data_IF_361126610782
#
_entry.id   IF_361126610782
#
_cell.length_a   1.000
_cell.length_b   1.000
_cell.length_c   1.000
_cell.angle_alpha   90.00
_cell.angle_beta   90.00
_cell.angle_gamma   90.00
#
_symmetry.space_group_name_H-M   'P 1'
#
loop_
_entity.id
_entity.type
_entity.pdbx_description
1 polymer ?
#
# COMPACT_ATOMS: atom_id res chain seq x y z
N UNK A 1 -40.85 73.38 6.66
CA UNK A 1 -39.78 73.13 6.16
C UNK A 1 -38.81 72.28 7.22
N UNK A 2 -38.92 71.29 7.74
CA UNK A 2 -37.61 70.44 8.28
C UNK A 2 -38.44 69.16 8.30
N UNK A 3 -37.84 68.12 7.50
CA UNK A 3 -38.60 66.51 7.70
C UNK A 3 -37.41 65.89 6.52
N UNK A 4 -36.84 65.25 6.90
CA UNK A 4 -35.04 64.82 6.40
C UNK A 4 -34.11 64.34 6.42
N UNK A 5 -34.02 64.09 7.77
CA UNK A 5 -32.79 63.31 9.20
C UNK A 5 -33.01 61.82 9.24
N UNK A 6 -34.27 61.80 9.56
CA UNK A 6 -34.31 60.29 10.43
C UNK A 6 -34.14 59.34 9.65
N UNK A 7 -34.32 59.33 7.95
CA UNK A 7 -34.76 58.12 7.47
C UNK A 7 -33.25 57.38 6.76
N UNK A 8 -31.69 57.94 7.25
CA UNK A 8 -31.19 57.70 6.55
C UNK A 8 -30.15 57.11 7.97
N UNK A 9 -30.36 56.79 8.91
CA UNK A 9 -29.85 56.30 10.41
C UNK A 9 -30.48 54.84 10.34
N UNK A 10 -31.46 54.52 10.13
CA UNK A 10 -32.44 53.32 10.45
C UNK A 10 -31.55 52.21 9.29
N UNK A 11 -31.37 52.35 7.70
CA UNK A 11 -30.53 51.33 6.93
C UNK A 11 -29.19 51.59 7.52
N UNK A 12 -28.40 52.21 8.05
CA UNK A 12 -27.04 51.75 8.38
C UNK A 12 -26.94 50.76 9.48
N UNK A 13 -27.56 50.17 10.57
CA UNK A 13 -27.56 48.77 11.74
C UNK A 13 -28.20 47.84 10.79
N UNK A 14 -29.37 47.98 10.19
CA UNK A 14 -29.43 46.73 9.31
C UNK A 14 -27.92 46.09 8.23
N UNK A 15 -27.27 47.07 7.67
CA UNK A 15 -26.64 46.40 6.84
C UNK A 15 -25.20 45.51 7.58
N UNK A 16 -24.60 46.23 8.86
CA UNK A 16 -23.63 46.02 9.90
C UNK A 16 -24.04 44.52 10.44
N UNK A 17 -25.50 44.58 10.51
CA UNK A 17 -26.02 43.17 10.92
C UNK A 17 -25.57 41.65 10.37
N UNK A 18 -26.05 42.49 9.26
CA UNK A 18 -25.87 41.17 8.04
C UNK A 18 -24.99 40.84 7.34
N UNK A 19 -23.78 41.65 7.42
CA UNK A 19 -22.37 41.52 7.58
C UNK A 19 -21.38 41.12 8.58
N UNK A 20 -22.05 40.95 9.53
CA UNK A 20 -21.68 40.31 10.94
C UNK A 20 -21.77 39.03 10.76
N UNK A 21 -22.83 38.56 10.76
CA UNK A 21 -23.17 37.15 10.07
C UNK A 21 -22.77 36.54 9.25
N UNK A 22 -22.68 36.83 7.95
CA UNK A 22 -21.86 36.11 6.66
C UNK A 22 -20.24 36.03 6.96
N UNK A 23 -19.56 37.09 8.28
CA UNK A 23 -18.33 37.09 8.85
C UNK A 23 -18.01 35.59 9.39
N UNK A 24 -18.96 35.47 10.66
CA UNK A 24 -19.07 33.88 10.85
C UNK A 24 -19.36 32.79 10.04
N UNK A 25 -20.31 32.77 9.70
CA UNK A 25 -20.43 31.61 8.77
C UNK A 25 -19.25 30.87 7.73
N UNK A 26 -18.66 32.28 7.29
CA UNK A 26 -17.35 32.25 6.19
C UNK A 26 -16.06 31.68 7.38
N UNK A 27 -15.83 32.39 8.68
CA UNK A 27 -15.19 31.37 9.68
C UNK A 27 -15.50 30.29 9.67
N UNK A 28 -16.42 29.79 10.11
CA UNK A 28 -16.71 28.57 10.74
C UNK A 28 -16.95 27.33 9.63
N UNK A 29 -17.12 27.61 8.70
CA UNK A 29 -16.77 26.67 7.13
C UNK A 29 -15.11 26.49 6.63
N UNK A 30 -14.51 27.42 7.22
CA UNK A 30 -12.69 27.64 6.90
C UNK A 30 -12.55 26.74 8.16
N UNK A 31 -12.94 26.51 9.18
CA UNK A 31 -12.36 25.33 10.32
C UNK A 31 -13.24 24.23 9.98
N UNK A 32 -14.04 23.94 9.50
CA UNK A 32 -14.93 22.69 9.23
C UNK A 32 -13.75 21.52 8.00
N UNK A 33 -13.75 23.16 6.75
CA UNK A 33 -12.78 22.15 6.29
C UNK A 33 -11.18 21.49 6.09
N UNK A 34 -10.82 22.49 7.41
CA UNK A 34 -9.34 22.21 7.65
C UNK A 34 -9.71 20.92 8.46
N UNK A 35 -10.82 20.56 9.19
CA UNK A 35 -10.81 19.36 9.70
C UNK A 35 -11.18 18.18 9.27
N UNK A 36 -11.37 18.36 7.48
CA UNK A 36 -11.70 17.01 6.64
C UNK A 36 -10.49 17.04 5.93
N UNK A 37 -9.30 17.86 5.66
CA UNK A 37 -8.23 17.51 5.47
C UNK A 37 -7.00 16.71 5.88
N UNK A 38 -7.31 16.01 7.05
CA UNK A 38 -6.48 15.19 7.73
C UNK A 38 -7.30 13.77 7.32
N UNK A 39 -7.56 13.00 6.78
CA UNK A 39 -7.93 11.81 6.28
C UNK A 39 -6.63 11.32 6.13
N UNK A 40 -6.41 10.99 7.21
CA UNK A 40 -5.05 10.19 7.37
C UNK A 40 -5.40 8.96 6.45
N UNK A 41 -5.27 8.55 5.08
CA UNK A 41 -5.02 7.47 4.95
C UNK A 41 -4.02 5.91 5.54
N UNK A 42 -4.87 5.98 6.57
CA UNK A 42 -4.27 4.79 7.67
C UNK A 42 -3.96 3.69 6.47
N UNK A 43 -2.67 3.14 6.24
CA UNK A 43 -2.04 1.89 5.77
C UNK A 43 -2.62 1.04 6.66
N UNK A 44 -3.55 0.10 5.67
CA UNK A 44 -4.64 -1.17 6.47
C UNK A 44 -3.34 -1.74 6.61
N UNK A 45 -2.26 -2.35 6.25
CA UNK A 45 -1.51 -3.10 6.43
C UNK A 45 -0.27 -2.73 6.69
N UNK A 46 0.62 -3.63 7.53
CA UNK A 46 2.16 -3.36 8.06
C UNK A 46 3.30 -4.42 7.67
N UNK A 47 4.39 -4.53 7.11
CA UNK A 47 5.19 -5.13 6.65
C UNK A 47 6.45 -5.29 7.64
N UNK A 48 6.68 -6.43 8.36
CA UNK A 48 7.71 -6.42 9.08
C UNK A 48 8.52 -8.16 9.31
N UNK A 49 9.31 -8.02 10.33
CA UNK A 49 10.02 -9.04 10.38
C UNK A 49 10.60 -9.77 8.44
N UNK A 50 11.40 -9.26 8.30
CA UNK A 50 11.77 -9.57 6.74
C UNK A 50 12.96 -10.06 7.21
N UNK A 51 13.24 -11.58 6.20
CA UNK A 51 14.82 -12.25 6.31
C UNK A 51 15.11 -12.43 4.50
N UNK A 52 16.11 -11.98 4.35
CA UNK A 52 16.54 -12.59 2.98
C UNK A 52 17.67 -13.24 3.18
N UNK A 53 17.81 -14.63 2.85
CA UNK A 53 18.80 -15.68 2.52
C UNK A 53 19.35 -16.22 1.33
N UNK A 54 20.06 -16.83 1.21
CA UNK A 54 20.77 -16.98 -0.41
C UNK A 54 21.66 -18.27 0.06
N UNK A 55 21.67 -19.42 -1.09
CA UNK A 55 22.08 -20.46 -1.47
C UNK A 55 23.20 -19.94 -2.74
N UNK A 56 24.04 -20.88 -2.67
CA UNK A 56 24.77 -20.07 -3.92
C UNK A 56 24.73 -21.55 -5.02
N UNK A 57 24.33 -21.73 -6.38
CA UNK A 57 23.81 -23.07 -6.99
C UNK A 57 25.15 -23.47 -7.23
N UNK A 58 24.73 -24.70 -7.86
CA UNK A 58 25.65 -25.62 -8.29
C UNK A 58 26.34 -25.64 -9.60
N UNK A 59 27.72 -26.09 -9.91
CA UNK A 59 27.96 -25.20 -11.16
C UNK A 59 27.59 -26.02 -12.55
N UNK A 60 27.12 -24.75 -13.24
CA UNK A 60 26.65 -25.02 -14.48
C UNK A 60 24.79 -24.21 -14.85
N UNK A 61 24.54 -24.01 -13.20
CA UNK A 61 23.16 -22.66 -13.82
C UNK A 61 23.22 -21.26 -13.54
N UNK A 62 22.54 -20.95 -14.69
CA UNK A 62 22.53 -19.66 -15.70
C UNK A 62 22.34 -18.59 -14.24
N UNK A 63 21.61 -19.05 -13.24
CA UNK A 63 21.42 -18.10 -12.00
C UNK A 63 22.64 -18.67 -11.05
N UNK A 64 23.63 -17.58 -10.71
CA UNK A 64 24.16 -18.47 -9.66
C UNK A 64 24.19 -18.03 -8.35
N UNK A 65 22.58 -17.29 -7.96
CA UNK A 65 22.69 -17.24 -6.50
C UNK A 65 20.61 -17.39 -6.55
N UNK A 66 20.32 -18.76 -5.46
CA UNK A 66 18.99 -18.60 -5.40
C UNK A 66 18.80 -18.33 -3.86
N UNK A 67 17.78 -17.13 -3.89
CA UNK A 67 17.15 -16.24 -2.43
C UNK A 67 16.13 -16.93 -2.32
N UNK A 68 15.85 -16.61 -0.93
CA UNK A 68 14.78 -17.05 -0.23
C UNK A 68 14.33 -15.60 0.65
N UNK A 69 13.51 -14.92 0.28
CA UNK A 69 12.80 -13.75 1.30
C UNK A 69 11.35 -14.70 1.95
N UNK A 70 11.08 -13.55 2.81
CA UNK A 70 10.01 -13.66 3.67
C UNK A 70 10.33 -12.38 4.40
N UNK A 71 8.74 -12.46 5.32
CA UNK A 71 8.14 -11.70 5.82
C UNK A 71 7.06 -11.84 6.39
N UNK A 72 6.43 -10.45 7.21
CA UNK A 72 4.47 -10.97 7.72
C UNK A 72 4.36 -9.27 7.54
N UNK A 73 2.96 -9.81 6.46
CA UNK A 73 2.14 -8.90 6.84
C UNK A 73 0.84 -8.69 7.31
N UNK A 74 1.07 -7.50 8.65
CA UNK A 74 0.13 -7.40 9.99
C UNK A 74 -1.41 -6.57 9.36
N UNK A 75 -2.26 -6.97 9.93
CA UNK A 75 -3.64 -6.13 9.85
C UNK A 75 -3.38 -5.04 10.94
N UNK A 76 -3.12 -4.25 10.18
CA UNK A 76 -3.40 -2.37 11.48
C UNK A 76 -4.73 -1.93 11.23
N UNK A 77 -5.33 -2.59 10.57
CA UNK A 77 -6.70 -1.82 10.26
C UNK A 77 -7.87 -2.16 11.96
N UNK A 78 -9.15 -1.16 11.67
CA UNK A 78 -10.03 -1.89 12.78
C UNK A 78 -10.79 -2.63 11.98
N UNK A 79 -10.70 -3.39 11.06
CA UNK A 79 -11.96 -4.57 10.54
C UNK A 79 -10.86 -5.80 9.82
N UNK A 80 -11.43 -6.42 9.48
CA UNK A 80 -10.90 -8.10 9.07
C UNK A 80 -10.79 -7.50 7.29
N UNK A 81 -9.57 -8.66 7.31
CA UNK A 81 -9.21 -7.83 6.09
C UNK A 81 -8.59 -9.06 5.27
N UNK A 82 -9.39 -9.57 4.13
CA UNK A 82 -8.98 -10.69 3.11
C UNK A 82 -7.61 -10.38 2.80
N UNK A 83 -6.61 -11.34 2.29
CA UNK A 83 -5.29 -11.15 1.92
C UNK A 83 -4.88 -12.33 1.52
N UNK A 84 -3.57 -12.06 0.18
CA UNK A 84 -3.45 -12.84 -1.29
C UNK A 84 -2.29 -13.22 -0.57
N UNK A 85 -2.00 -14.76 -0.16
CA UNK A 85 -0.94 -14.72 0.43
C UNK A 85 0.24 -15.69 -0.16
N UNK A 86 0.00 -15.98 -1.43
CA UNK A 86 0.35 -16.77 -2.27
C UNK A 86 1.33 -15.68 -3.67
N UNK A 87 2.41 -15.94 -3.22
CA UNK A 87 3.29 -15.16 -4.66
C UNK A 87 3.78 -16.54 -5.35
N UNK A 88 3.36 -16.02 -6.36
CA UNK A 88 3.95 -16.67 -7.71
C UNK A 88 4.96 -16.36 -8.55
N UNK A 89 5.18 -15.03 -8.57
CA UNK A 89 6.33 -14.53 -9.33
C UNK A 89 6.75 -13.84 -7.90
N UNK A 90 7.92 -13.84 -8.15
CA UNK A 90 8.88 -12.62 -7.13
C UNK A 90 10.11 -11.99 -8.05
N UNK A 91 9.47 -10.70 -9.16
CA UNK A 91 10.15 -10.18 -9.78
C UNK A 91 11.18 -9.17 -9.53
N UNK A 92 12.52 -9.28 -9.58
CA UNK A 92 13.40 -8.89 -9.41
C UNK A 92 13.99 -7.23 -10.75
N UNK A 93 13.90 -6.66 -9.75
CA UNK A 93 13.92 -5.12 -10.70
C UNK A 93 15.29 -4.32 -10.14
N UNK A 94 15.87 -3.63 -10.76
CA UNK A 94 16.71 -2.41 -10.38
C UNK A 94 16.43 -1.07 -10.71
N UNK A 95 15.52 -0.16 -9.84
CA UNK A 95 14.93 0.24 -9.95
C UNK A 95 16.20 1.85 -10.58
N UNK A 96 15.73 3.07 -11.47
CA UNK A 96 16.31 3.77 -11.47
C UNK A 96 17.67 4.73 -10.49
N UNK A 97 17.60 4.60 -9.22
CA UNK A 97 18.47 4.74 -8.34
C UNK A 97 19.51 3.81 -8.26
N UNK A 98 19.48 2.80 -8.61
CA UNK A 98 20.47 1.37 -8.40
C UNK A 98 20.09 0.66 -7.28
N UNK A 99 18.67 0.59 -6.94
CA UNK A 99 18.56 -0.17 -5.62
C UNK A 99 17.76 -1.37 -6.40
N UNK A 100 18.54 -2.51 -5.71
CA UNK A 100 17.72 -4.03 -5.60
C UNK A 100 16.24 -3.98 -5.20
N UNK A 101 15.04 -4.47 -6.04
CA UNK A 101 13.46 -4.27 -5.48
C UNK A 101 13.57 -5.58 -6.08
N UNK A 102 12.73 -6.39 -4.87
CA UNK A 102 11.85 -7.37 -4.80
C UNK A 102 10.14 -7.31 -5.03
N UNK A 103 9.60 -7.15 -5.94
CA UNK A 103 8.57 -7.08 -6.26
C UNK A 103 7.67 -8.64 -5.79
N UNK A 104 7.38 -9.22 -5.02
CA UNK A 104 5.75 -9.64 -4.54
C UNK A 104 4.98 -9.57 -5.29
N UNK A 105 4.47 -10.52 -6.50
CA UNK A 105 3.42 -10.14 -7.18
C UNK A 105 2.15 -11.31 -7.02
N UNK A 106 1.28 -11.34 -6.82
CA UNK A 106 0.24 -12.63 -7.15
C UNK A 106 -0.32 -12.32 -8.33
N UNK A 107 -1.10 -13.98 -8.59
CA UNK A 107 -1.07 -14.18 -10.24
C UNK A 107 -1.67 -13.04 -10.70
N UNK A 108 -1.28 -13.12 -12.01
CA UNK A 108 -2.17 -12.01 -13.02
C UNK A 108 -3.27 -12.82 -13.77
N UNK A 109 -4.62 -12.29 -13.96
CA UNK A 109 -5.64 -12.69 -14.62
C UNK A 109 -5.30 -13.30 -15.89
N UNK A 110 -5.54 -14.95 -15.89
CA UNK A 110 -5.58 -15.58 -17.62
C UNK A 110 -6.91 -15.27 -18.13
N UNK A 111 -6.91 -15.47 -19.79
CA UNK A 111 -7.62 -15.75 -20.17
C UNK A 111 -7.87 -16.93 -20.93
N UNK A 112 -8.64 -17.95 -21.68
CA UNK A 112 -8.63 -18.89 -22.44
C UNK A 112 -9.90 -18.74 -23.84
N UNK A 113 -9.51 -18.00 -24.76
CA UNK A 113 -10.18 -18.48 -25.72
C UNK A 113 -11.73 -17.13 -25.63
N UNK A 114 -10.47 -15.51 -24.98
CA UNK A 114 -10.83 -14.46 -24.55
C UNK A 114 -12.43 -14.88 -23.00
N UNK A 115 -12.20 -16.27 -23.03
CA UNK A 115 -12.97 -16.44 -21.28
C UNK A 115 -12.07 -16.12 -20.45
N UNK A 116 -12.33 -15.18 -18.84
CA UNK A 116 -11.75 -15.19 -17.98
C UNK A 116 -11.65 -16.15 -17.02
N UNK A 117 -10.23 -16.82 -17.07
CA UNK A 117 -9.82 -18.12 -15.95
C UNK A 117 -10.02 -17.19 -14.50
N UNK A 118 -11.05 -17.77 -13.61
CA UNK A 118 -10.76 -17.46 -12.04
C UNK A 118 -10.38 -18.50 -11.45
N UNK A 119 -9.31 -18.11 -10.72
CA UNK A 119 -8.41 -18.84 -9.86
C UNK A 119 -9.54 -19.28 -8.76
N UNK A 120 -9.47 -20.40 -8.03
CA UNK A 120 -10.14 -20.50 -6.37
C UNK A 120 -9.29 -19.86 -5.77
N UNK A 121 -10.49 -20.07 -4.64
CA UNK A 121 -9.87 -19.35 -3.22
C UNK A 121 -8.44 -20.20 -2.53
N UNK A 122 -8.36 -20.92 -3.19
CA UNK A 122 -7.24 -22.54 -2.37
C UNK A 122 -6.11 -22.07 -3.39
N UNK A 123 -6.33 -21.56 -4.30
CA UNK A 123 -5.10 -21.21 -5.61
C UNK A 123 -4.61 -20.10 -5.39
N UNK A 124 -5.82 -19.05 -4.65
CA UNK A 124 -4.81 -17.65 -4.05
C UNK A 124 -4.05 -17.90 -3.03
N UNK A 125 -4.57 -18.57 -2.03
CA UNK A 125 -3.92 -19.04 -0.55
C UNK A 125 -4.50 -17.42 0.05
N UNK A 126 -6.06 -17.08 -0.31
CA UNK A 126 -6.64 -16.12 0.26
C UNK A 126 -6.48 -16.71 1.96
N UNK A 127 -6.15 -15.76 3.37
CA UNK A 127 -6.53 -15.83 4.42
C UNK A 127 -7.29 -14.62 4.56
N UNK A 128 -7.83 -14.45 5.92
CA UNK A 128 -8.60 -13.60 6.66
C UNK A 128 -8.10 -13.19 8.12
N UNK A 129 -7.64 -12.16 7.74
CA UNK A 129 -6.74 -11.60 9.34
C UNK A 129 -7.78 -10.27 9.79
N UNK A 130 -7.57 -11.03 11.17
CA UNK A 130 -8.58 -9.79 12.33
C UNK A 130 -7.20 -8.95 12.72
N UNK A 131 -7.75 -8.10 13.14
CA UNK A 131 -7.19 -6.74 13.43
C UNK A 131 -5.99 -7.32 14.49
N UNK A 132 -4.54 -6.92 14.39
CA UNK A 132 -3.02 -7.62 14.83
C UNK A 132 -2.91 -9.01 14.29
N UNK A 133 -3.59 -9.61 13.89
CA UNK A 133 -3.24 -11.28 12.82
C UNK A 133 -2.37 -10.42 11.60
N UNK A 134 -1.43 -11.69 11.84
CA UNK A 134 -0.38 -11.47 10.48
C UNK A 134 -0.34 -12.44 9.41
N UNK A 135 -0.25 -12.28 8.32
CA UNK A 135 -0.11 -13.47 7.18
C UNK A 135 1.54 -13.98 6.82
N UNK A 136 1.78 -14.63 6.83
CA UNK A 136 3.23 -14.90 6.63
C UNK A 136 3.29 -14.98 4.70
N UNK A 137 4.62 -14.24 4.41
CA UNK A 137 4.64 -14.32 3.27
C UNK A 137 5.97 -14.56 2.70
N UNK A 138 6.03 -15.62 1.31
CA UNK A 138 7.89 -16.13 1.19
C UNK A 138 7.60 -15.63 -0.43
N UNK A 139 8.69 -16.18 -1.12
CA UNK A 139 9.25 -16.59 -2.69
C UNK A 139 10.78 -16.71 -2.58
N UNK A 140 10.91 -17.17 -3.59
CA UNK A 140 12.01 -18.06 -4.10
C UNK A 140 12.26 -17.68 -5.34
N UNK A 141 13.52 -16.82 -5.64
CA UNK A 141 14.18 -16.53 -6.78
C UNK A 141 15.15 -16.61 -6.93
N UNK A 142 15.87 -16.85 -8.33
CA UNK A 142 17.25 -16.48 -9.06
C UNK A 142 17.69 -15.59 -9.11
N UNK A 143 19.04 -15.17 -9.27
CA UNK A 143 19.50 -13.78 -9.72
C UNK A 143 21.22 -14.62 -10.24
N UNK A 144 21.06 -13.57 -11.05
CA UNK A 144 22.77 -13.58 -12.00
C UNK A 144 23.68 -12.54 -10.66
N UNK A 145 23.40 -12.13 -10.11
CA UNK A 145 24.16 -11.21 -8.95
C UNK A 145 23.94 -11.52 -7.95
N UNK A 146 25.22 -10.98 -7.05
CA UNK A 146 24.93 -11.32 -5.90
C UNK A 146 24.43 -9.97 -4.84
N UNK A 147 23.34 -10.36 -4.51
CA UNK A 147 22.45 -9.28 -3.59
C UNK A 147 22.70 -9.04 -2.23
N UNK A 148 23.40 -7.95 -2.04
CA UNK A 148 23.25 -7.52 -0.32
C UNK A 148 22.43 -7.01 0.90
N UNK A 149 21.65 -6.23 -0.13
CA UNK A 149 20.48 -5.52 0.12
C UNK A 149 19.22 -5.04 -0.92
N UNK A 150 18.21 -5.63 -0.56
CA UNK A 150 17.08 -5.51 -1.77
C UNK A 150 15.66 -4.64 -0.26
N UNK A 151 14.69 -4.08 -1.67
CA UNK A 151 13.50 -3.36 -0.83
C UNK A 151 12.68 -4.66 -1.21
N UNK A 152 11.83 -4.82 -0.29
CA UNK A 152 10.98 -5.92 -0.34
C UNK A 152 9.58 -4.75 -0.68
N UNK A 153 8.54 -4.86 -1.80
CA UNK A 153 7.51 -4.24 -2.41
C UNK A 153 6.56 -5.46 -2.39
N UNK A 154 5.56 -5.63 -1.53
CA UNK A 154 4.47 -6.84 -1.70
C UNK A 154 3.29 -5.65 -2.40
N UNK A 155 2.84 -5.87 -3.42
CA UNK A 155 2.04 -5.01 -4.45
C UNK A 155 0.74 -5.64 -4.89
N UNK A 156 -0.24 -6.12 -4.33
CA UNK A 156 -1.53 -6.88 -5.11
C UNK A 156 -2.64 -5.63 -5.64
N UNK A 157 -2.61 -6.07 -7.24
CA UNK A 157 -3.63 -5.22 -7.80
C UNK A 157 -4.98 -5.91 -7.62
N UNK A 158 -5.88 -5.33 -8.65
CA UNK A 158 -7.61 -6.04 -9.04
C UNK A 158 -7.20 -6.69 -10.02
N UNK A 159 -6.94 -8.00 -10.01
CA UNK A 159 -6.46 -8.40 -11.05
C UNK A 159 -8.26 -9.26 -11.30
N UNK A 160 -9.00 -9.63 -10.72
CA UNK A 160 -10.17 -10.42 -10.76
C UNK A 160 -11.75 -9.57 -10.24
N UNK A 161 -11.41 -8.33 -11.30
CA UNK A 161 -12.77 -7.36 -10.81
C UNK A 161 -13.14 -7.45 -9.56
N UNK A 162 -12.50 -7.44 -8.48
CA UNK A 162 -13.43 -7.52 -6.75
C UNK A 162 -14.09 -8.80 -6.64
N UNK A 163 -13.80 -9.68 -7.88
CA UNK A 163 -14.52 -10.70 -7.10
C UNK A 163 -14.71 -11.19 -5.65
N UNK A 164 -13.15 -11.53 -5.08
CA UNK A 164 -12.56 -11.72 -3.52
C UNK A 164 -12.57 -11.28 -2.53
N UNK A 165 -13.25 -9.56 -2.92
CA UNK A 165 -13.19 -8.79 -2.18
C UNK A 165 -11.85 -8.43 -1.07
N UNK A 166 -10.26 -9.36 -1.89
CA UNK A 166 -9.29 -8.82 -1.07
C UNK A 166 -8.79 -7.36 -1.23
N UNK A 167 -7.46 -7.34 -0.19
CA UNK A 167 -7.10 -5.90 -0.36
C UNK A 167 -6.04 -5.75 -1.29
N UNK A 168 -6.41 -4.43 -1.80
CA UNK A 168 -5.52 -3.69 -3.30
C UNK A 168 -5.14 -2.78 -2.55
N UNK A 169 -3.20 -2.70 -2.90
CA UNK A 169 -2.62 -1.52 -2.29
C UNK A 169 -1.05 -2.34 -2.75
N UNK A 170 -0.42 -1.42 -2.48
CA UNK A 170 1.17 -1.68 -2.00
C UNK A 170 1.59 -1.09 -0.70
N UNK A 171 2.74 -1.94 -0.19
CA UNK A 171 3.43 -1.91 1.07
C UNK A 171 5.01 -2.23 0.48
N UNK A 172 5.68 -1.37 1.44
CA UNK A 172 6.96 -1.69 1.01
C UNK A 172 8.16 -1.98 2.69
N UNK A 173 9.33 -2.01 2.51
CA UNK A 173 9.99 -2.48 3.07
C UNK A 173 11.45 -2.21 2.92
N UNK A 174 12.02 -0.92 2.88
CA UNK A 174 13.15 -0.62 2.63
C UNK A 174 14.56 -1.32 3.28
N UNK A 175 16.04 -1.10 2.96
CA UNK A 175 17.00 -1.80 3.42
C UNK A 175 17.21 -2.87 4.01
N UNK A 176 16.50 -3.91 3.51
CA UNK A 176 16.31 -5.75 4.08
C UNK A 176 18.17 -5.91 3.79
N UNK A 177 18.32 -6.31 4.44
CA UNK A 177 20.11 -6.85 4.79
C UNK A 177 20.00 -8.30 4.11
N UNK A 178 20.90 -8.86 3.58
CA UNK A 178 21.14 -9.94 3.50
C UNK A 178 21.51 -11.07 4.48
N UNK A 179 20.82 -12.33 5.30
CA UNK A 179 21.32 -12.46 6.46
C UNK A 179 22.64 -13.66 5.85
N UNK A 180 23.48 -13.47 6.75
CA UNK A 180 24.80 -14.66 6.61
C UNK A 180 25.42 -14.22 5.42
N UNK A 181 25.82 -13.41 4.56
CA UNK A 181 26.10 -13.32 3.43
C UNK A 181 27.32 -14.27 2.96
N UNK A 182 28.25 -14.53 4.17
CA UNK A 182 28.95 -15.62 3.87
C UNK A 182 28.68 -17.22 3.43
N UNK A 183 27.88 -17.21 3.36
CA UNK A 183 27.73 -18.72 3.12
C UNK A 183 26.97 -18.88 1.43
N UNK A 184 26.65 -17.25 0.65
CA UNK A 184 26.37 -17.26 -0.54
C UNK A 184 28.26 -17.02 -0.94
N UNK A 185 28.89 -16.76 -0.64
CA UNK A 185 29.98 -15.42 -1.45
C UNK A 185 30.75 -17.10 -1.49
N UNK A 186 31.09 -17.95 -0.48
CA UNK A 186 31.99 -19.41 -0.68
C UNK A 186 31.18 -20.39 -1.73
#
# INVERSE_FOLDING_TARGET
MQGGTEQAQARSASAASVIFLEVKLKYSALILLCFFSSIMCADEIEMFSPLLLCKKAETGHRYPYEYFARFYLKNISNTNIKLVSKVEKSMYFKNQQSESELHFSTLEGGTINNIPIIPSVVDLKLVELKTGEAAYIEAKFWSERFLEKVKFIYNIGDNFDRRFNYWTGSVSLSNVKLTRPEHCKK
#
